data_IF_306423184608
#
_entry.id   IF_306423184608
#
_cell.length_a   1.000
_cell.length_b   1.000
_cell.length_c   1.000
_cell.angle_alpha   90.00
_cell.angle_beta   90.00
_cell.angle_gamma   90.00
#
_symmetry.space_group_name_H-M   'P 1'
#
loop_
_entity.id
_entity.type
_entity.pdbx_description
1 polymer ?
#
# COMPACT_ATOMS: atom_id res chain seq x y z
N UNK A 1 4.78 -27.01 49.36
CA UNK A 1 3.86 -26.32 48.03
C UNK A 1 4.84 -24.94 47.76
N UNK A 2 4.93 -24.75 46.49
CA UNK A 2 5.63 -23.66 45.98
C UNK A 2 4.88 -23.19 45.41
N UNK A 3 4.57 -21.83 45.46
CA UNK A 3 3.78 -20.96 45.00
C UNK A 3 4.32 -19.85 43.47
N UNK A 4 4.29 -20.42 42.36
CA UNK A 4 4.69 -20.04 41.20
C UNK A 4 4.20 -18.48 41.17
N UNK A 5 4.79 -16.93 41.06
CA UNK A 5 4.66 -15.62 41.27
C UNK A 5 4.73 -15.63 39.77
N UNK A 6 3.51 -15.82 38.98
CA UNK A 6 3.12 -14.67 37.30
C UNK A 6 3.61 -13.64 37.65
N UNK A 7 5.18 -13.09 37.09
CA UNK A 7 5.39 -11.73 37.12
C UNK A 7 4.30 -11.12 35.36
N UNK A 8 3.77 -10.15 35.70
CA UNK A 8 3.21 -9.35 34.64
C UNK A 8 4.10 -8.57 33.77
N UNK A 9 3.98 -8.70 32.66
CA UNK A 9 4.71 -8.08 31.66
C UNK A 9 4.17 -7.05 31.60
N UNK A 10 4.32 -5.82 31.96
CA UNK A 10 3.84 -4.54 31.16
C UNK A 10 4.08 -4.49 29.53
N UNK A 11 2.84 -4.01 29.12
CA UNK A 11 2.56 -4.05 27.39
C UNK A 11 3.34 -2.85 27.16
N UNK A 12 3.81 -3.12 26.14
CA UNK A 12 4.07 -1.84 25.07
C UNK A 12 3.48 -0.95 25.15
N UNK A 13 3.84 0.37 25.13
CA UNK A 13 3.15 1.89 25.07
C UNK A 13 3.55 2.09 23.68
N UNK A 14 1.82 2.22 23.18
CA UNK A 14 1.49 2.86 21.73
C UNK A 14 2.13 3.71 21.63
N UNK A 15 2.61 4.31 20.81
CA UNK A 15 3.11 5.28 20.08
C UNK A 15 2.14 5.74 18.85
N UNK A 16 1.62 6.92 19.03
CA UNK A 16 1.15 7.35 17.83
C UNK A 16 1.78 7.11 16.65
N UNK A 17 0.83 6.59 15.08
CA UNK A 17 1.55 6.25 14.11
C UNK A 17 1.38 7.58 13.34
N UNK A 18 1.56 7.81 12.12
CA UNK A 18 1.31 9.04 11.63
C UNK A 18 -0.04 8.22 10.89
N UNK A 19 -0.47 9.26 10.57
CA UNK A 19 -1.59 8.89 9.93
C UNK A 19 -1.76 8.12 8.81
N UNK A 20 -2.34 7.80 8.01
CA UNK A 20 -1.86 6.60 6.89
C UNK A 20 -1.75 7.36 5.78
N UNK A 21 -2.61 8.28 5.78
CA UNK A 21 -2.55 9.99 4.24
C UNK A 21 -1.01 10.11 4.71
N UNK A 22 -0.23 10.34 5.46
CA UNK A 22 0.64 11.02 5.86
C UNK A 22 1.92 10.32 5.78
N UNK A 23 1.84 9.09 6.20
CA UNK A 23 3.09 7.77 5.63
C UNK A 23 2.94 7.59 4.34
N UNK A 24 1.82 7.01 3.49
CA UNK A 24 1.52 7.64 2.01
C UNK A 24 2.34 7.85 1.39
N UNK A 25 2.06 9.42 1.40
CA UNK A 25 2.43 11.07 0.89
C UNK A 25 4.03 10.77 1.34
N UNK A 26 4.41 10.15 2.65
CA UNK A 26 5.59 10.81 2.73
C UNK A 26 6.75 9.40 1.76
N UNK A 27 6.24 8.51 1.74
CA UNK A 27 6.66 6.93 0.76
C UNK A 27 7.04 7.52 -0.59
N UNK A 28 5.44 8.26 -0.80
CA UNK A 28 5.61 8.00 -2.62
C UNK A 28 6.18 9.59 -3.00
N UNK A 29 5.88 10.62 -2.01
CA UNK A 29 6.88 11.66 -2.95
C UNK A 29 8.12 12.12 -2.30
N UNK A 30 8.17 11.53 -1.20
CA UNK A 30 9.48 12.23 -0.07
C UNK A 30 10.72 10.92 -0.72
N UNK A 31 9.80 10.39 0.21
CA UNK A 31 11.18 8.64 -0.27
C UNK A 31 11.53 8.47 -1.63
N UNK A 32 10.11 8.25 -2.74
CA UNK A 32 10.38 7.40 -3.84
C UNK A 32 10.39 8.80 -5.16
N UNK A 33 9.66 10.05 -4.73
CA UNK A 33 9.91 10.90 -5.23
C UNK A 33 9.57 10.66 -7.15
N UNK A 34 7.84 9.97 -6.61
CA UNK A 34 6.87 9.63 -7.85
C UNK A 34 6.28 11.38 -8.51
N UNK A 35 5.71 11.28 -9.64
CA UNK A 35 5.43 12.13 -10.40
C UNK A 35 4.30 11.92 -11.00
N UNK A 36 3.18 12.39 -9.92
CA UNK A 36 1.28 12.15 -10.61
C UNK A 36 0.82 12.81 -11.56
N UNK A 37 -0.16 12.31 -11.89
CA UNK A 37 -1.17 13.22 -12.97
C UNK A 37 -1.56 14.15 -11.76
N UNK A 38 -1.66 15.84 -12.34
CA UNK A 38 -2.47 16.71 -12.05
C UNK A 38 -1.68 16.87 -10.55
N UNK A 39 -0.19 16.81 -10.22
CA UNK A 39 0.66 17.07 -8.63
C UNK A 39 -0.77 15.77 -7.69
N UNK A 40 -1.50 15.14 -7.89
CA UNK A 40 -2.25 14.35 -6.77
C UNK A 40 -1.87 13.12 -6.54
N UNK A 41 -0.96 13.31 -5.60
CA UNK A 41 -0.63 11.74 -4.68
C UNK A 41 -1.98 10.73 -4.19
N UNK A 42 -2.47 11.66 -3.31
CA UNK A 42 -3.28 11.38 -2.60
C UNK A 42 -4.75 11.17 -3.04
N UNK A 43 -5.37 11.88 -3.82
CA UNK A 43 -6.44 11.65 -5.07
C UNK A 43 -5.63 10.02 -5.56
N UNK A 44 -4.96 10.11 -6.45
CA UNK A 44 -4.53 9.10 -7.35
C UNK A 44 -4.31 7.67 -6.24
N UNK A 45 -3.89 7.67 -5.57
CA UNK A 45 -3.67 6.90 -4.41
C UNK A 45 -5.14 5.93 -3.85
N UNK A 46 -6.19 7.21 -3.76
CA UNK A 46 -7.74 6.47 -3.69
C UNK A 46 -8.13 5.83 -4.87
N UNK A 47 -8.10 6.92 -6.13
CA UNK A 47 -8.21 5.91 -7.74
C UNK A 47 -7.65 4.96 -7.79
N UNK A 48 -6.31 4.28 -7.09
CA UNK A 48 -6.29 2.53 -7.37
C UNK A 48 -7.16 2.20 -6.37
N UNK A 49 -7.26 2.07 -4.95
CA UNK A 49 -8.75 1.24 -4.13
C UNK A 49 -9.14 1.45 -4.80
N UNK A 50 -10.46 2.71 -5.45
CA UNK A 50 -11.53 2.38 -6.16
C UNK A 50 -11.19 1.36 -7.41
N UNK A 51 -10.67 0.86 -7.99
CA UNK A 51 -9.99 0.49 -9.23
C UNK A 51 -10.31 -1.25 -8.65
N UNK A 52 -9.44 -1.26 -7.36
CA UNK A 52 -9.67 -2.59 -6.81
C UNK A 52 -10.81 -3.12 -6.07
N UNK A 53 -11.58 -1.98 -5.59
CA UNK A 53 -12.43 -2.06 -4.94
C UNK A 53 -13.89 -2.66 -5.79
N UNK A 54 -13.25 -2.04 -7.81
CA UNK A 54 -14.12 -2.39 -8.77
C UNK A 54 -13.90 -4.03 -9.45
N UNK A 55 -13.26 -4.30 -8.74
CA UNK A 55 -12.62 -5.91 -8.95
C UNK A 55 -11.32 -5.93 -10.39
N UNK A 56 -10.79 -4.88 -10.41
CA UNK A 56 -9.93 -4.66 -11.36
C UNK A 56 -8.76 -5.62 -10.97
N UNK A 57 -8.29 -6.30 -11.92
CA UNK A 57 -7.29 -7.76 -11.98
C UNK A 57 -6.01 -7.44 -11.51
N UNK A 58 -4.93 -7.48 -11.01
CA UNK A 58 -3.36 -7.16 -10.49
C UNK A 58 -2.75 -6.88 -12.14
N UNK A 59 -2.72 -7.48 -12.89
CA UNK A 59 -2.21 -7.64 -13.88
C UNK A 59 -2.68 -6.09 -14.86
N UNK A 60 -4.14 -5.73 -14.78
CA UNK A 60 -4.31 -4.87 -15.53
C UNK A 60 -3.85 -2.96 -14.58
N UNK A 61 -4.51 -3.70 -13.47
CA UNK A 61 -4.32 -2.30 -12.37
C UNK A 61 -2.83 -1.72 -12.50
N UNK A 62 -1.99 -2.82 -12.68
CA UNK A 62 -0.33 -2.33 -12.21
C UNK A 62 -0.02 -1.91 -13.61
N UNK A 63 -0.17 -2.24 -14.57
CA UNK A 63 -0.09 -2.22 -16.36
C UNK A 63 -1.16 -0.37 -16.42
N UNK A 64 -2.07 -0.04 -15.44
CA UNK A 64 -2.39 1.19 -15.89
C UNK A 64 -1.86 2.02 -14.65
N UNK A 65 -1.59 2.06 -13.69
CA UNK A 65 -0.63 2.63 -12.95
C UNK A 65 1.10 3.16 -13.60
N UNK A 66 1.75 2.22 -14.28
CA UNK A 66 2.37 1.75 -14.97
C UNK A 66 2.54 2.92 -15.96
N UNK A 67 1.25 3.21 -16.97
CA UNK A 67 1.17 4.52 -17.78
C UNK A 67 0.89 5.55 -17.46
N UNK A 68 1.02 5.90 -16.11
CA UNK A 68 0.35 7.08 -15.71
C UNK A 68 1.35 8.06 -15.19
N UNK A 69 2.51 7.07 -14.19
CA UNK A 69 3.15 7.88 -13.67
C UNK A 69 4.43 7.82 -13.45
N UNK A 70 5.87 8.44 -13.17
CA UNK A 70 7.10 8.80 -13.25
C UNK A 70 7.66 8.33 -11.57
N UNK A 71 8.57 7.49 -11.09
CA UNK A 71 8.79 6.45 -12.60
C UNK A 71 7.69 5.59 -12.39
N UNK A 72 8.79 4.69 -13.94
CA UNK A 72 7.43 3.48 -14.57
C UNK A 72 7.71 2.50 -14.72
N UNK A 73 8.57 1.56 -14.10
CA UNK A 73 9.07 0.14 -14.27
C UNK A 73 8.01 -0.20 -13.50
N UNK A 74 8.23 -1.36 -13.37
CA UNK A 74 7.11 -2.55 -13.09
C UNK A 74 7.36 -2.56 -11.14
N UNK A 75 8.62 -2.36 -10.90
CA UNK A 75 8.90 -2.39 -9.63
C UNK A 75 8.24 -0.84 -9.04
N UNK A 76 8.46 -0.02 -9.40
CA UNK A 76 7.59 1.09 -9.38
C UNK A 76 6.18 1.41 -9.13
N UNK A 77 5.65 0.68 -9.95
CA UNK A 77 4.21 0.50 -10.40
C UNK A 77 3.91 -0.61 -8.55
N UNK A 78 4.86 -1.55 -9.11
CA UNK A 78 3.75 -2.53 -7.87
C UNK A 78 4.42 -2.01 -6.48
N UNK A 79 5.53 -1.23 -5.98
CA UNK A 79 5.44 -0.49 -4.77
C UNK A 79 4.46 0.39 -4.45
N UNK A 80 4.12 1.23 -5.39
CA UNK A 80 3.08 2.52 -5.55
C UNK A 80 1.22 1.84 -5.47
N UNK A 81 1.21 0.31 -5.59
CA UNK A 81 -0.46 -0.49 -5.58
C UNK A 81 -0.18 -1.08 -4.51
N UNK A 82 1.30 -1.67 -3.97
CA UNK A 82 0.94 -2.51 -2.57
C UNK A 82 0.76 -1.48 -1.47
N UNK A 83 1.42 -0.36 -1.73
CA UNK A 83 1.38 0.64 -0.54
C UNK A 83 0.30 1.38 -0.41
N UNK A 84 -0.72 2.10 -1.78
CA UNK A 84 -1.98 2.39 -1.38
C UNK A 84 -3.14 1.52 -0.86
N UNK A 85 -2.76 0.39 -1.38
CA UNK A 85 -3.85 -0.63 -0.66
C UNK A 85 -3.71 -1.16 1.04
N UNK A 86 -2.49 -1.13 1.07
CA UNK A 86 -2.06 -1.54 2.47
C UNK A 86 -2.44 -0.16 3.69
N UNK A 87 -2.03 0.88 2.74
CA UNK A 87 -2.20 1.82 4.00
C UNK A 87 -3.69 3.02 3.88
N UNK A 88 -3.87 3.07 2.45
CA UNK A 88 -5.21 3.35 2.41
C UNK A 88 -6.49 3.09 2.46
N UNK A 89 -6.67 1.43 2.11
CA UNK A 89 -7.62 0.78 1.86
C UNK A 89 -7.46 -0.68 2.44
N UNK A 90 -6.92 -0.92 3.27
CA UNK A 90 -6.48 -2.08 3.70
C UNK A 90 -7.59 -3.27 4.09
N UNK A 91 -8.96 -3.12 3.77
CA UNK A 91 -10.21 -3.91 3.85
C UNK A 91 -10.06 -5.00 2.13
N UNK A 92 -9.42 -3.83 1.02
CA UNK A 92 -9.09 -4.52 -0.20
C UNK A 92 -8.18 -5.24 -0.09
N UNK A 93 -7.01 -5.49 0.95
CA UNK A 93 -5.38 -6.08 0.39
C UNK A 93 -6.01 -7.96 0.09
N UNK A 94 -6.98 -8.13 0.83
CA UNK A 94 -7.31 -9.79 0.75
C UNK A 94 -7.34 -9.57 -1.03
N UNK A 95 -8.12 -8.85 -1.37
CA UNK A 95 -8.79 -8.32 -2.93
C UNK A 95 -7.82 -8.62 -4.01
N UNK A 96 -6.38 -7.65 -3.53
CA UNK A 96 -5.80 -7.36 -4.45
C UNK A 96 -4.62 -8.32 -4.43
N UNK A 97 -4.60 -9.33 -3.14
CA UNK A 97 -3.76 -10.35 -3.30
C UNK A 97 -4.13 -12.17 -4.15
N UNK A 98 -5.18 -11.59 -4.00
CA UNK A 98 -6.14 -12.98 -4.30
C UNK A 98 -6.12 -12.67 -6.20
N UNK A 99 -6.38 -11.68 -6.58
CA UNK A 99 -5.73 -11.11 -7.69
C UNK A 99 -4.64 -11.29 -8.35
N UNK A 100 -3.38 -11.28 -7.37
CA UNK A 100 -2.27 -11.16 -8.20
C UNK A 100 -1.13 -12.84 -7.84
N UNK A 101 -2.83 -13.94 -7.41
CA UNK A 101 -1.77 -15.19 -6.98
C UNK A 101 -1.21 -16.25 -8.32
N UNK A 102 -1.53 -15.45 -9.23
CA UNK A 102 -0.37 -15.91 -10.48
C UNK A 102 -0.21 -14.85 -11.46
N UNK A 103 0.21 -14.06 -10.85
CA UNK A 103 0.79 -12.85 -11.72
C UNK A 103 2.39 -13.40 -11.43
N UNK A 104 3.17 -12.97 -13.20
CA UNK A 104 5.00 -12.72 -13.06
C UNK A 104 5.04 -11.79 -13.60
N UNK A 105 6.00 -11.48 -12.50
CA UNK A 105 6.61 -9.92 -13.13
C UNK A 105 6.99 -10.61 -14.45
N UNK A 106 7.29 -9.18 -15.34
CA UNK A 106 7.56 -9.30 -17.10
C UNK A 106 9.18 -8.64 -17.05
N UNK A 107 9.52 -7.49 -16.31
CA UNK A 107 10.80 -6.87 -16.47
C UNK A 107 11.64 -6.76 -14.97
#
# INVERSE_FOLDING_TARGET
MTAAVAGAIPAPRAVAAPTPEVEYLYDVTVRRHYAFPNNDALGYGHGICDRVTAGEGYPQLLGGVRNTVTPNDEAAANYLVSYAVNLLCPAQLWQLRNSAAHYQPGE
#
